data_IF_865662657105
#
_entry.id   IF_865662657105
#
_cell.length_a   1.000
_cell.length_b   1.000
_cell.length_c   1.000
_cell.angle_alpha   90.00
_cell.angle_beta   90.00
_cell.angle_gamma   90.00
#
_symmetry.space_group_name_H-M   'P 1'
#
loop_
_entity.id
_entity.type
_entity.pdbx_description
1 polymer ?
#
# COMPACT_ATOMS: atom_id res chain seq x y z
N UNK A 1 21.88 -16.56 6.62
CA UNK A 1 20.93 -15.33 6.26
C UNK A 1 19.87 -16.30 5.52
N UNK A 2 19.91 -17.14 4.25
CA UNK A 2 19.37 -18.04 3.78
C UNK A 2 18.47 -18.76 4.11
N UNK A 3 18.98 -19.79 5.39
CA UNK A 3 17.98 -20.42 5.99
C UNK A 3 18.01 -20.09 7.21
N UNK A 4 17.82 -19.15 7.53
CA UNK A 4 17.09 -18.36 8.79
C UNK A 4 15.68 -17.59 8.55
N UNK A 5 15.95 -17.45 6.89
CA UNK A 5 14.10 -16.97 6.41
C UNK A 5 13.65 -18.31 6.23
N UNK A 6 14.22 -19.45 6.09
CA UNK A 6 13.92 -20.80 5.40
C UNK A 6 12.92 -21.28 7.02
N UNK A 7 13.73 -20.77 7.98
CA UNK A 7 13.13 -21.42 9.16
C UNK A 7 11.40 -20.59 9.73
N UNK A 8 11.92 -19.22 9.45
CA UNK A 8 10.97 -18.01 10.10
C UNK A 8 9.67 -18.18 8.91
N UNK A 9 9.72 -18.38 7.88
CA UNK A 9 8.58 -18.67 7.01
C UNK A 9 8.00 -19.41 7.29
N UNK A 10 8.59 -20.70 7.88
CA UNK A 10 7.27 -22.37 8.27
C UNK A 10 7.22 -22.12 9.54
N UNK A 11 6.91 -20.98 10.24
CA UNK A 11 6.70 -21.08 11.84
C UNK A 11 5.27 -21.23 11.54
N UNK A 12 4.68 -21.38 12.55
CA UNK A 12 3.21 -21.69 12.85
C UNK A 12 2.69 -20.13 13.40
N UNK A 13 3.10 -19.76 14.13
CA UNK A 13 2.70 -18.42 14.68
C UNK A 13 4.31 -17.02 14.54
N UNK A 14 3.69 -15.87 14.43
CA UNK A 14 4.12 -14.93 14.05
C UNK A 14 4.23 -13.94 15.06
N UNK A 15 5.62 -13.50 15.60
CA UNK A 15 5.67 -12.31 16.09
C UNK A 15 5.77 -11.25 15.09
N UNK A 16 5.59 -9.71 15.88
CA UNK A 16 5.96 -8.60 15.16
C UNK A 16 7.15 -8.73 14.73
N UNK A 17 8.13 -8.89 15.62
CA UNK A 17 9.92 -9.13 15.17
C UNK A 17 9.64 -9.80 13.74
N UNK A 18 9.26 -11.44 14.17
CA UNK A 18 9.31 -12.35 12.73
C UNK A 18 8.65 -11.37 11.90
N UNK A 19 7.43 -11.25 11.83
CA UNK A 19 6.70 -10.27 10.64
C UNK A 19 7.39 -9.14 9.99
N UNK A 20 8.04 -8.43 11.12
CA UNK A 20 9.04 -7.07 10.28
C UNK A 20 10.01 -7.07 9.51
N UNK A 21 10.99 -8.82 10.27
CA UNK A 21 12.22 -9.21 9.42
C UNK A 21 11.74 -9.90 8.17
N UNK A 22 10.87 -10.71 8.30
CA UNK A 22 9.90 -11.29 6.70
C UNK A 22 10.19 -9.85 5.78
N UNK A 23 8.72 -8.64 6.25
CA UNK A 23 8.84 -7.68 5.34
C UNK A 23 10.00 -6.76 5.58
N UNK A 24 11.23 -6.70 5.73
CA UNK A 24 12.32 -5.96 5.43
C UNK A 24 13.02 -6.98 4.69
N UNK A 25 12.82 -8.49 4.94
CA UNK A 25 14.08 -8.91 4.13
C UNK A 25 13.39 -8.97 2.79
N UNK A 26 12.23 -9.08 2.39
CA UNK A 26 11.81 -8.67 1.18
C UNK A 26 11.77 -7.79 0.71
N UNK A 27 11.69 -6.52 1.12
CA UNK A 27 12.01 -4.99 0.59
C UNK A 27 13.20 -4.91 0.12
N UNK A 28 14.55 -5.48 0.86
CA UNK A 28 15.83 -5.60 0.66
C UNK A 28 16.67 -6.13 -0.88
N UNK A 29 14.96 -7.28 -0.39
CA UNK A 29 15.50 -8.22 -1.66
C UNK A 29 16.28 -9.54 -1.15
N UNK A 30 16.79 -9.57 0.13
CA UNK A 30 17.16 -10.60 1.13
C UNK A 30 16.32 -12.25 1.17
N UNK A 31 14.84 -11.76 0.69
CA UNK A 31 14.14 -12.87 0.55
C UNK A 31 13.45 -13.03 -1.18
N UNK A 32 13.46 -13.93 -1.88
CA UNK A 32 13.32 -14.45 -3.01
C UNK A 32 11.61 -13.91 -2.85
N UNK A 33 11.14 -13.70 -4.13
CA UNK A 33 9.64 -13.43 -4.38
C UNK A 33 9.36 -14.77 -4.42
N UNK A 34 9.77 -16.12 -4.52
CA UNK A 34 9.28 -17.50 -4.79
C UNK A 34 9.08 -18.06 -3.21
N UNK A 35 9.92 -17.42 -2.59
CA UNK A 35 9.94 -17.88 -0.80
C UNK A 35 8.38 -17.02 -0.53
N UNK A 36 8.77 -15.83 -0.99
CA UNK A 36 7.50 -14.69 -0.60
C UNK A 36 6.34 -15.77 -0.77
N UNK A 37 5.93 -15.64 -2.20
CA UNK A 37 4.86 -16.40 -2.37
C UNK A 37 4.56 -17.64 -1.87
N UNK A 38 5.35 -18.74 -1.32
CA UNK A 38 5.41 -19.76 -0.55
C UNK A 38 4.92 -19.02 1.09
N UNK A 39 5.31 -18.43 1.48
CA UNK A 39 4.88 -17.73 2.75
C UNK A 39 3.36 -17.14 2.49
N UNK A 40 2.82 -16.47 1.65
CA UNK A 40 1.41 -15.94 1.19
C UNK A 40 0.38 -16.82 1.01
N UNK A 41 1.07 -17.92 0.35
CA UNK A 41 0.03 -19.20 0.31
C UNK A 41 -0.16 -20.18 1.20
N UNK A 42 0.61 -19.72 2.34
CA UNK A 42 0.98 -20.50 3.70
C UNK A 42 -0.31 -19.93 4.50
N UNK A 43 0.13 -18.06 4.31
CA UNK A 43 -0.79 -17.34 5.33
C UNK A 43 -2.03 -17.83 4.61
N UNK A 44 -2.38 -17.25 3.78
CA UNK A 44 -4.05 -18.02 2.93
C UNK A 44 -4.70 -19.09 3.35
N UNK A 45 -4.01 -20.03 3.32
CA UNK A 45 -4.46 -21.15 3.72
C UNK A 45 -4.90 -21.58 5.35
N UNK A 46 -3.97 -21.08 6.27
CA UNK A 46 -3.95 -20.84 7.70
C UNK A 46 -4.80 -19.60 8.02
N UNK A 47 -4.60 -18.79 7.40
CA UNK A 47 -4.55 -17.55 8.04
C UNK A 47 -3.88 -17.03 9.34
N UNK A 48 -4.26 -15.58 9.34
CA UNK A 48 -3.60 -14.83 10.83
C UNK A 48 -4.29 -14.49 11.87
N UNK A 49 -4.10 -14.08 12.78
CA UNK A 49 -5.00 -13.92 13.99
C UNK A 49 -4.74 -12.70 14.11
N UNK A 50 -5.69 -11.62 14.72
CA UNK A 50 -6.21 -10.62 14.87
C UNK A 50 -4.80 -9.68 15.61
N UNK A 51 -3.74 -10.22 16.36
CA UNK A 51 -2.66 -9.77 16.45
C UNK A 51 -1.23 -9.93 15.67
N UNK A 52 -1.42 -11.11 15.07
CA UNK A 52 -0.39 -11.32 13.73
C UNK A 52 -0.77 -10.22 11.96
N UNK A 53 -2.05 -10.33 12.50
CA UNK A 53 -2.44 -9.58 11.33
C UNK A 53 -2.55 -7.94 11.24
N UNK A 54 -2.23 -7.18 12.47
CA UNK A 54 -2.05 -5.80 13.71
C UNK A 54 -0.55 -5.54 13.20
N UNK A 55 0.49 -6.80 13.46
CA UNK A 55 1.46 -6.78 13.07
C UNK A 55 2.20 -6.90 12.08
N UNK A 56 1.87 -7.32 11.38
CA UNK A 56 1.95 -7.14 10.09
C UNK A 56 1.88 -6.31 9.00
N UNK A 57 0.29 -5.83 9.55
CA UNK A 57 0.34 -4.24 9.00
C UNK A 57 1.21 -3.18 9.46
N UNK A 58 1.29 -3.32 10.84
CA UNK A 58 2.58 -2.62 11.26
C UNK A 58 3.85 -2.13 10.57
N UNK A 59 4.16 -4.13 10.48
CA UNK A 59 5.61 -4.09 9.99
C UNK A 59 5.65 -3.52 8.54
N UNK A 60 5.11 -3.33 7.35
CA UNK A 60 4.47 -3.20 6.44
C UNK A 60 4.22 -1.64 6.17
N UNK A 61 3.60 -0.62 7.12
CA UNK A 61 3.98 0.77 7.71
C UNK A 61 5.53 0.85 7.72
N UNK A 62 5.93 0.46 8.66
CA UNK A 62 7.69 0.42 9.35
C UNK A 62 8.37 0.52 8.18
N UNK A 63 7.80 -0.70 7.11
CA UNK A 63 8.99 -0.58 5.91
C UNK A 63 8.86 0.42 4.91
N UNK A 64 7.90 1.00 4.93
CA UNK A 64 7.72 2.11 3.69
C UNK A 64 8.13 3.58 4.23
N UNK A 65 7.78 4.68 3.38
CA UNK A 65 8.18 6.17 3.55
C UNK A 65 6.64 6.25 4.30
N UNK A 66 6.32 7.00 5.45
CA UNK A 66 5.34 7.48 5.65
C UNK A 66 5.25 9.44 5.13
N UNK A 67 3.91 9.32 4.73
CA UNK A 67 4.02 10.72 4.15
C UNK A 67 3.39 11.97 5.09
N UNK A 68 3.74 13.08 6.01
CA UNK A 68 3.86 14.02 6.82
C UNK A 68 2.82 14.99 5.90
N UNK A 69 1.87 15.20 6.34
CA UNK A 69 0.95 16.97 6.27
C UNK A 69 0.68 17.53 6.81
N UNK A 70 1.35 17.54 8.39
CA UNK A 70 0.77 18.08 9.34
C UNK A 70 0.92 19.97 9.65
N UNK A 71 1.44 19.99 8.30
CA UNK A 71 1.65 21.43 7.79
C UNK A 71 0.71 22.18 7.26
N UNK A 72 -0.26 21.36 6.35
CA UNK A 72 -1.44 21.67 5.88
C UNK A 72 -2.54 21.98 6.88
N UNK A 73 -3.12 23.75 6.71
CA UNK A 73 -3.90 24.13 7.32
C UNK A 73 -5.49 23.57 7.61
N UNK A 74 -5.77 22.49 6.78
CA UNK A 74 -6.78 22.30 6.30
C UNK A 74 -7.19 20.84 6.10
N UNK A 75 -8.39 20.29 5.89
CA UNK A 75 -8.65 18.31 6.55
C UNK A 75 -7.75 17.95 5.33
N UNK A 76 -7.24 16.73 5.69
CA UNK A 76 -6.16 15.94 5.22
C UNK A 76 -7.15 14.44 4.77
N UNK A 77 -7.62 14.16 3.73
CA UNK A 77 -8.77 13.36 3.50
C UNK A 77 -7.90 12.16 2.32
N UNK A 78 -8.10 10.46 2.53
CA UNK A 78 -7.74 9.77 1.99
C UNK A 78 -8.96 8.45 2.09
N UNK A 79 -9.00 8.12 0.56
CA UNK A 79 -10.28 7.01 0.44
C UNK A 79 -9.09 5.67 0.09
N UNK A 80 -9.23 4.50 0.99
CA UNK A 80 -9.17 3.78 -0.12
C UNK A 80 -10.06 2.56 -0.66
N UNK A 81 -10.05 1.96 -1.55
CA UNK A 81 -10.78 0.71 -2.63
C UNK A 81 -10.91 -0.22 -1.52
N UNK A 82 -12.01 -0.48 -1.30
CA UNK A 82 -12.35 -1.86 -0.74
C UNK A 82 -12.46 -3.39 -1.36
N UNK A 83 -11.57 -2.89 -2.89
CA UNK A 83 -11.08 -3.84 -3.86
C UNK A 83 -12.49 -4.42 -4.75
N UNK A 84 -11.89 -5.03 -5.62
CA UNK A 84 -12.95 -5.63 -7.03
C UNK A 84 -13.23 -4.94 -7.89
N UNK A 85 -14.51 -5.05 -8.48
CA UNK A 85 -14.43 -4.73 -10.05
C UNK A 85 -14.64 -3.18 -10.02
N UNK A 86 -14.13 -2.51 -10.41
CA UNK A 86 -14.33 -0.98 -10.85
C UNK A 86 -14.53 0.01 -9.49
N UNK A 87 -13.24 0.06 -9.16
CA UNK A 87 -12.88 1.78 -8.30
C UNK A 87 -13.35 2.58 -8.94
N UNK A 88 -14.71 3.32 -9.31
CA UNK A 88 -15.16 4.41 -9.95
C UNK A 88 -15.71 5.16 -9.08
N UNK A 89 -15.30 4.99 -7.67
CA UNK A 89 -15.79 5.89 -6.87
C UNK A 89 -14.58 7.32 -6.47
N UNK A 90 -13.53 6.67 -6.24
CA UNK A 90 -12.07 7.57 -6.11
C UNK A 90 -11.92 8.45 -7.77
N UNK A 91 -12.35 8.00 -8.55
CA UNK A 91 -11.99 8.68 -9.69
C UNK A 91 -13.31 10.05 -9.69
N UNK A 92 -14.30 10.10 -8.49
CA UNK A 92 -15.04 10.73 -8.85
C UNK A 92 -14.83 11.83 -7.26
N UNK A 93 -14.75 10.99 -6.24
CA UNK A 93 -14.47 11.39 -5.08
C UNK A 93 -13.34 12.48 -4.52
N UNK A 94 -12.20 11.45 -5.27
CA UNK A 94 -10.87 12.65 -5.45
C UNK A 94 -11.26 13.83 -5.73
N UNK A 95 -11.69 14.31 -7.03
CA UNK A 95 -12.13 15.99 -7.30
C UNK A 95 -12.86 16.50 -6.51
N UNK A 96 -13.76 15.63 -5.82
CA UNK A 96 -15.05 16.24 -5.50
C UNK A 96 -14.64 17.10 -4.05
N UNK A 97 -13.95 16.14 -3.55
CA UNK A 97 -13.10 16.35 -1.94
C UNK A 97 -12.48 17.39 -2.03
N UNK A 98 -11.98 17.47 -3.15
CA UNK A 98 -10.55 18.68 -3.14
C UNK A 98 -11.13 19.67 -3.60
N UNK A 99 -12.67 19.95 -4.01
CA UNK A 99 -13.87 21.00 -5.00
C UNK A 99 -14.04 21.27 -3.60
N UNK A 100 -14.69 20.77 -2.60
CA UNK A 100 -15.05 20.85 -1.46
C UNK A 100 -13.95 21.45 -0.05
N UNK A 101 -12.38 21.78 -0.41
CA UNK A 101 -11.20 22.20 0.06
C UNK A 101 -10.23 21.60 1.37
N UNK A 102 -10.78 19.91 0.45
CA UNK A 102 -10.14 18.89 1.13
C UNK A 102 -8.67 19.07 0.46
N UNK A 103 -7.47 18.54 1.21
CA UNK A 103 -6.43 18.07 0.29
C UNK A 103 -6.35 16.96 0.43
N UNK A 104 -6.29 16.16 -1.07
CA UNK A 104 -6.63 14.67 -1.10
C UNK A 104 -5.41 13.84 -1.40
N UNK A 105 -4.37 13.43 -0.53
CA UNK A 105 -3.18 12.82 -1.07
C UNK A 105 -3.69 11.60 -1.01
N UNK A 106 -4.22 11.13 -2.08
CA UNK A 106 -4.77 9.89 -2.90
C UNK A 106 -3.42 8.73 -2.86
N UNK A 107 -3.25 8.10 -2.82
CA UNK A 107 -2.06 6.81 -2.99
C UNK A 107 -3.10 5.59 -3.60
N UNK A 108 -3.20 5.45 -4.94
CA UNK A 108 -3.73 3.94 -5.59
C UNK A 108 -2.87 2.97 -5.95
N UNK A 109 -2.98 1.95 -6.07
CA UNK A 109 -2.63 1.01 -6.89
C UNK A 109 -2.83 0.45 -8.23
N UNK A 110 -2.24 -0.39 -8.76
CA UNK A 110 -2.74 -1.61 -9.99
C UNK A 110 -3.60 -2.23 -9.73
N UNK A 111 -4.02 -3.48 -10.24
CA UNK A 111 -4.61 -4.53 -10.45
C UNK A 111 -4.91 -5.72 -9.36
N UNK A 112 -5.62 -5.78 -9.19
CA UNK A 112 -5.73 -6.73 -8.32
C UNK A 112 -6.82 -8.20 -8.82
N UNK A 113 -6.09 -9.13 -9.25
CA UNK A 113 -6.52 -10.84 -10.05
C UNK A 113 -7.10 -10.06 -11.18
N UNK A 114 -7.94 -10.21 -12.14
CA UNK A 114 -8.44 -10.28 -13.63
C UNK A 114 -9.31 -8.48 -13.49
N UNK A 115 -8.44 -7.36 -12.50
CA UNK A 115 -9.51 -6.02 -12.14
C UNK A 115 -8.30 -5.14 -12.59
N UNK A 116 -8.33 -4.48 -13.81
CA UNK A 116 -7.52 -3.40 -13.50
C UNK A 116 -7.67 -2.36 -12.63
N UNK A 117 -6.50 -1.95 -11.64
CA UNK A 117 -6.44 -0.71 -10.98
C UNK A 117 -7.06 0.91 -10.84
N UNK A 118 -7.40 1.26 -9.55
CA UNK A 118 -7.60 2.83 -10.14
C UNK A 118 -6.16 3.62 -11.08
N UNK A 119 -5.17 3.06 -10.60
CA UNK A 119 -3.98 3.59 -11.61
C UNK A 119 -4.00 2.92 -13.03
N UNK A 120 -4.25 2.05 -13.14
CA UNK A 120 -4.38 1.43 -14.53
C UNK A 120 -5.46 2.09 -15.44
N UNK A 121 -6.90 2.64 -14.73
CA UNK A 121 -7.95 3.55 -15.82
C UNK A 121 -7.19 4.44 -15.42
N UNK A 122 -6.34 5.54 -14.59
CA UNK A 122 -5.87 6.88 -14.68
C UNK A 122 -4.53 6.54 -15.56
N UNK A 123 -3.81 5.46 -16.02
CA UNK A 123 -3.14 5.18 -17.07
C UNK A 123 -3.51 5.35 -18.66
N UNK A 124 -4.61 5.06 -18.58
CA UNK A 124 -5.73 5.13 -19.80
C UNK A 124 -6.35 6.42 -20.50
N UNK A 125 -5.77 7.36 -19.80
CA UNK A 125 -6.04 8.73 -19.74
C UNK A 125 -4.40 9.45 -20.85
N UNK A 126 -4.34 9.66 -22.14
CA UNK A 126 -3.61 9.90 -22.57
C UNK A 126 -2.89 11.49 -22.03
N UNK A 127 -1.73 11.29 -21.99
CA UNK A 127 -0.80 12.54 -21.60
C UNK A 127 -0.92 12.40 -19.44
N UNK A 128 -1.40 10.90 -19.14
CA UNK A 128 -1.72 11.08 -17.46
C UNK A 128 -0.76 10.59 -17.23
N UNK A 129 -0.12 11.24 -16.16
CA UNK A 129 1.45 10.91 -15.47
C UNK A 129 0.86 10.19 -13.97
N UNK A 130 1.27 8.88 -13.86
CA UNK A 130 0.81 8.73 -12.60
C UNK A 130 1.92 8.06 -12.01
N UNK A 131 3.07 8.14 -12.10
CA UNK A 131 4.01 8.69 -11.38
C UNK A 131 4.66 9.75 -11.24
N UNK A 132 4.78 10.35 -9.73
CA UNK A 132 5.41 11.42 -9.66
C UNK A 132 6.35 11.47 -8.50
N UNK A 133 7.22 12.14 -8.42
CA UNK A 133 8.15 12.28 -7.55
C UNK A 133 7.59 13.23 -6.18
N UNK A 134 8.16 12.27 -5.37
CA UNK A 134 7.23 12.78 -3.66
C UNK A 134 7.30 14.54 -3.55
N UNK A 135 8.10 14.88 -4.26
CA UNK A 135 8.08 16.71 -3.89
C UNK A 135 6.87 17.21 -5.21
N UNK A 136 6.77 16.74 -6.40
CA UNK A 136 5.86 17.06 -7.10
C UNK A 136 4.47 16.92 -6.64
N UNK A 137 4.77 15.32 -6.22
CA UNK A 137 3.13 14.94 -4.92
C UNK A 137 2.63 16.06 -4.15
N UNK A 138 3.83 15.99 -3.72
CA UNK A 138 3.76 17.43 -2.33
C UNK A 138 2.64 18.65 -2.93
N UNK A 139 4.16 19.35 -3.74
CA UNK A 139 3.30 20.45 -4.71
C UNK A 139 1.82 20.38 -5.18
N UNK A 140 1.51 19.37 -6.08
CA UNK A 140 0.29 18.98 -6.66
C UNK A 140 -1.22 19.29 -5.68
N UNK A 141 -0.71 18.39 -4.17
CA UNK A 141 -1.67 18.61 -3.11
C UNK A 141 -1.82 20.14 -2.86
N UNK A 142 -0.88 21.12 -2.39
CA UNK A 142 -0.84 22.15 -1.83
C UNK A 142 -1.21 22.92 -3.09
N UNK A 143 -1.88 22.74 -4.65
CA UNK A 143 -1.39 23.81 -5.42
C UNK A 143 -3.02 23.63 -6.23
N UNK A 144 -3.96 22.25 -6.00
CA UNK A 144 -5.19 21.91 -6.41
C UNK A 144 -6.18 21.99 -5.49
N UNK A 145 -6.31 22.75 -4.49
CA UNK A 145 -7.46 23.12 -3.51
C UNK A 145 -8.46 24.40 -3.96
#
# INVERSE_FOLDING_TARGET
>A
MFEEYSKLINQDNFSFVDLSNIVNAFSTGDLSEDKMRDWIEKIYYKGMSIEESASYTQAIINSGVKLDFSELSGIVVDKHSTGGVGDKVSLILGPLLAAYGCYVPMIVGRSLGHTGGTLDKLESIPGYKPYLELKDFKKNITTIT
#
